data_IF_777554666117
#
_entry.id   IF_777554666117
#
_cell.length_a   1.000
_cell.length_b   1.000
_cell.length_c   1.000
_cell.angle_alpha   90.00
_cell.angle_beta   90.00
_cell.angle_gamma   90.00
#
_symmetry.space_group_name_H-M   'P 1'
#
loop_
_entity.id
_entity.type
_entity.pdbx_description
1 polymer ?
#
# COMPACT_ATOMS: atom_id res chain seq x y z
N UNK A 1 -3.18 22.29 3.76
CA UNK A 1 -3.98 21.31 3.62
C UNK A 1 -4.67 21.16 5.27
N UNK A 2 -5.62 21.61 5.77
CA UNK A 2 -6.24 21.34 7.67
C UNK A 2 -6.56 20.28 7.62
N UNK A 3 -6.58 19.99 8.80
CA UNK A 3 -7.15 18.34 9.25
C UNK A 3 -8.25 17.88 8.65
N UNK A 4 -9.37 19.03 8.27
CA UNK A 4 -10.78 18.69 7.97
C UNK A 4 -10.75 18.57 6.65
N UNK A 5 -10.39 19.07 6.04
CA UNK A 5 -9.52 19.05 4.76
C UNK A 5 -8.97 17.41 4.24
N UNK A 6 -8.00 16.84 4.91
CA UNK A 6 -7.48 15.23 4.90
C UNK A 6 -8.89 14.70 5.11
N UNK A 7 -9.54 14.80 6.18
CA UNK A 7 -10.60 13.63 6.35
C UNK A 7 -11.24 13.81 5.31
N UNK A 8 -12.00 15.00 4.51
CA UNK A 8 -12.94 14.88 3.92
C UNK A 8 -12.32 14.12 2.39
N UNK A 9 -11.38 14.36 2.54
CA UNK A 9 -10.49 13.80 1.14
C UNK A 9 -10.13 12.38 1.15
N UNK A 10 -10.49 11.85 2.52
CA UNK A 10 -9.87 10.34 2.86
C UNK A 10 -11.55 9.56 2.87
N UNK A 11 -12.61 10.13 3.80
CA UNK A 11 -13.64 9.85 3.65
C UNK A 11 -14.13 9.76 1.52
N UNK A 12 -13.74 10.64 1.33
CA UNK A 12 -14.48 10.83 -0.12
C UNK A 12 -14.04 10.14 -1.16
N UNK A 13 -12.42 9.63 -0.79
CA UNK A 13 -12.28 8.53 -1.77
C UNK A 13 -12.55 7.20 -0.91
N UNK A 14 -12.92 7.05 -0.04
CA UNK A 14 -13.36 5.25 0.84
C UNK A 14 -14.72 5.83 0.14
N UNK A 15 -15.56 6.52 0.24
CA UNK A 15 -16.67 6.50 -0.03
C UNK A 15 -17.28 6.13 -1.83
N UNK A 16 -16.54 7.02 -2.54
CA UNK A 16 -16.19 6.34 -4.11
C UNK A 16 -15.27 4.84 -4.82
N UNK A 17 -14.29 4.49 -3.25
CA UNK A 17 -14.09 3.02 -3.78
C UNK A 17 -15.59 2.14 -3.48
N UNK A 18 -16.40 2.07 -3.39
CA UNK A 18 -18.04 1.73 -2.91
C UNK A 18 -18.83 1.92 -3.42
N UNK A 19 -18.99 3.39 -3.62
CA UNK A 19 -19.98 3.90 -4.72
C UNK A 19 -19.51 4.44 -5.82
N UNK A 20 -19.29 3.92 -6.65
CA UNK A 20 -18.19 4.05 -7.59
C UNK A 20 -19.20 4.57 -9.19
N UNK A 21 -18.82 5.58 -9.43
CA UNK A 21 -19.20 6.47 -10.80
C UNK A 21 -18.08 6.40 -12.15
N UNK A 22 -18.25 6.87 -13.07
CA UNK A 22 -17.65 6.09 -14.39
C UNK A 22 -15.89 6.95 -14.57
N UNK A 23 -16.61 8.47 -14.20
CA UNK A 23 -16.11 9.36 -14.24
C UNK A 23 -15.56 9.87 -12.50
N UNK A 24 -14.54 10.81 -12.17
CA UNK A 24 -14.22 11.33 -10.92
C UNK A 24 -14.93 12.49 -10.72
N UNK A 25 -15.37 13.17 -11.72
CA UNK A 25 -16.34 14.23 -12.14
C UNK A 25 -17.83 14.74 -11.48
N UNK A 26 -18.27 13.26 -11.61
CA UNK A 26 -19.50 12.44 -11.67
C UNK A 26 -20.11 12.53 -10.10
N UNK A 27 -19.44 12.47 -9.13
CA UNK A 27 -20.10 13.02 -8.18
C UNK A 27 -20.25 14.45 -8.05
N UNK A 28 -20.33 15.13 -8.70
CA UNK A 28 -20.48 16.83 -8.67
C UNK A 28 -21.41 17.06 -9.48
N UNK A 29 -22.06 16.10 -10.67
CA UNK A 29 -22.78 16.13 -11.53
C UNK A 29 -24.34 16.40 -11.30
N UNK A 30 -25.07 17.27 -11.95
CA UNK A 30 -26.86 16.81 -11.30
C UNK A 30 -27.47 16.33 -11.73
N UNK A 31 -26.64 15.21 -12.30
CA UNK A 31 -27.88 13.78 -12.94
C UNK A 31 -27.36 12.66 -12.45
N UNK A 32 -25.93 12.58 -11.55
CA UNK A 32 -25.15 11.40 -10.71
C UNK A 32 -24.74 11.89 -9.72
N UNK A 33 -24.59 13.08 -9.88
CA UNK A 33 -24.02 13.47 -8.53
C UNK A 33 -24.79 13.62 -6.83
N UNK A 34 -23.47 12.69 -5.56
CA UNK A 34 -24.78 12.30 -4.30
C UNK A 34 -24.20 13.13 -3.85
N UNK A 35 -25.13 13.66 -3.04
CA UNK A 35 -25.44 14.98 -1.88
C UNK A 35 -24.82 14.73 -0.91
N UNK A 36 -24.54 13.55 -0.59
CA UNK A 36 -23.48 13.30 0.63
C UNK A 36 -22.18 13.48 0.45
N UNK A 37 -21.72 13.77 -1.06
CA UNK A 37 -19.81 14.07 -1.33
C UNK A 37 -20.17 15.71 -1.97
N UNK A 38 -21.01 16.21 -2.59
CA UNK A 38 -21.08 17.47 -2.74
C UNK A 38 -21.71 18.45 -1.68
N UNK A 39 -22.17 17.67 -0.30
CA UNK A 39 -22.10 18.96 0.64
C UNK A 39 -21.27 18.84 1.61
N UNK A 40 -20.13 17.62 1.47
CA UNK A 40 -18.59 17.47 1.94
C UNK A 40 -17.76 18.31 1.52
N UNK A 41 -17.29 18.19 0.52
CA UNK A 41 -16.52 18.70 0.16
C UNK A 41 -16.67 18.93 -1.99
N UNK A 42 -15.58 20.08 -2.43
CA UNK A 42 -16.38 20.25 -3.84
C UNK A 42 -15.34 19.49 -4.61
N UNK A 43 -15.31 19.14 -5.78
CA UNK A 43 -14.75 18.68 -6.94
C UNK A 43 -13.30 19.65 -6.64
N UNK A 44 -13.35 20.86 -7.06
CA UNK A 44 -11.86 21.45 -7.66
C UNK A 44 -11.33 21.60 -6.12
N UNK A 45 -11.50 21.29 -4.63
CA UNK A 45 -11.10 21.36 -4.05
C UNK A 45 -10.28 19.98 -3.68
N UNK A 46 -11.15 18.78 -3.93
CA UNK A 46 -10.67 17.36 -4.05
C UNK A 46 -9.25 17.06 -5.06
N UNK A 47 -9.46 18.04 -5.93
CA UNK A 47 -8.70 18.41 -7.17
C UNK A 47 -7.15 18.72 -6.78
N UNK A 48 -7.63 19.83 -5.79
CA UNK A 48 -6.44 20.49 -5.15
C UNK A 48 -5.36 19.94 -4.55
N UNK A 49 -6.30 19.46 -3.54
CA UNK A 49 -5.80 18.28 -2.14
C UNK A 49 -4.90 17.22 -2.81
N UNK A 50 -5.73 16.38 -4.00
CA UNK A 50 -4.68 15.61 -5.05
C UNK A 50 -3.37 16.08 -4.89
N UNK A 51 -3.42 17.14 -5.62
CA UNK A 51 -2.15 17.33 -6.40
C UNK A 51 -1.08 18.14 -5.39
N UNK A 52 -1.47 18.65 -4.37
CA UNK A 52 -0.73 18.84 -3.49
C UNK A 52 -0.06 18.17 -1.69
N UNK A 53 -0.46 16.28 -2.22
CA UNK A 53 -0.86 15.68 -1.02
C UNK A 53 0.84 14.84 -0.85
N UNK A 54 1.35 15.05 -0.09
CA UNK A 54 2.84 14.77 -0.13
C UNK A 54 2.95 13.90 1.46
N UNK A 55 3.81 13.42 1.43
CA UNK A 55 4.31 12.25 2.74
C UNK A 55 5.55 12.51 3.54
N UNK A 56 6.88 12.98 2.30
CA UNK A 56 7.71 13.47 3.24
C UNK A 56 8.67 14.52 3.02
N UNK A 57 8.30 15.14 3.26
CA UNK A 57 8.97 16.23 2.39
C UNK A 57 10.30 16.04 1.27
N UNK A 58 10.51 17.25 0.66
CA UNK A 58 11.98 16.61 -0.18
C UNK A 58 12.93 17.23 0.02
N UNK A 59 13.14 18.04 0.62
CA UNK A 59 14.51 18.34 1.17
C UNK A 59 15.29 16.96 2.25
N UNK A 60 14.41 16.12 2.50
CA UNK A 60 15.29 15.09 2.73
C UNK A 60 14.93 13.68 1.98
N UNK A 61 14.63 14.10 0.67
CA UNK A 61 14.75 13.24 0.00
C UNK A 61 15.92 12.40 -0.90
N UNK A 62 16.85 11.12 -0.31
CA UNK A 62 17.96 10.77 -0.93
C UNK A 62 17.43 9.60 -2.02
N UNK A 63 16.57 9.15 -1.90
CA UNK A 63 16.01 8.28 -3.04
C UNK A 63 14.46 8.27 -3.45
N UNK A 64 13.76 7.91 -4.40
CA UNK A 64 12.74 7.95 -5.37
C UNK A 64 11.45 7.63 -4.21
N UNK A 65 12.09 6.44 -3.16
CA UNK A 65 10.60 5.74 -2.72
C UNK A 65 10.21 6.49 -1.41
N UNK A 66 11.40 7.41 -1.12
CA UNK A 66 11.70 8.26 -0.20
C UNK A 66 9.97 8.99 0.31
N UNK A 67 9.63 9.80 -0.93
CA UNK A 67 8.28 9.85 -1.15
C UNK A 67 7.10 9.24 -0.48
N UNK A 68 7.03 8.17 -0.49
CA UNK A 68 6.07 7.41 -0.32
C UNK A 68 6.21 6.30 1.28
N UNK A 69 8.18 6.64 1.50
CA UNK A 69 8.25 5.27 2.78
C UNK A 69 7.97 5.89 3.92
N UNK A 70 7.36 6.77 4.40
CA UNK A 70 6.65 7.12 5.53
C UNK A 70 5.40 6.52 5.61
N UNK A 71 4.82 6.03 4.84
CA UNK A 71 3.03 6.00 4.68
C UNK A 71 3.33 5.10 4.43
N UNK A 72 4.48 4.02 3.98
CA UNK A 72 4.56 2.49 4.06
C UNK A 72 5.07 2.07 5.48
N UNK A 73 5.79 2.77 6.20
CA UNK A 73 6.13 2.48 7.76
C UNK A 73 4.98 2.66 8.57
N UNK A 74 4.31 3.66 8.76
CA UNK A 74 3.12 3.85 9.11
C UNK A 74 2.05 2.76 9.12
N UNK A 75 1.82 2.73 7.63
CA UNK A 75 0.95 1.14 7.21
C UNK A 75 1.53 0.18 8.46
N UNK A 76 2.61 -0.48 7.80
CA UNK A 76 3.15 -1.94 8.42
C UNK A 76 3.14 -1.17 9.97
N UNK A 77 3.45 -0.53 10.82
CA UNK A 77 3.27 -0.43 12.03
C UNK A 77 2.08 -0.41 12.78
N UNK A 78 0.86 0.26 11.81
CA UNK A 78 -0.32 -0.05 12.55
C UNK A 78 -1.00 -1.59 12.00
N UNK A 79 -0.74 -2.38 11.20
CA UNK A 79 -1.16 -3.37 10.98
C UNK A 79 -0.82 -4.24 11.63
N UNK A 80 0.54 -3.93 12.05
CA UNK A 80 1.65 -5.20 12.47
C UNK A 80 1.15 -4.96 14.37
N UNK A 81 0.81 -4.06 14.99
CA UNK A 81 0.16 -3.92 16.07
C UNK A 81 -1.63 -4.60 16.41
N UNK A 82 -2.18 -4.11 15.25
CA UNK A 82 -3.64 -4.18 15.43
C UNK A 82 -4.20 -6.21 15.81
N UNK A 83 -3.28 -6.19 14.85
CA UNK A 83 -3.44 -7.81 15.00
C UNK A 83 -2.26 -8.69 14.97
N UNK A 84 -2.17 -9.69 16.05
CA UNK A 84 -0.97 -10.92 16.12
C UNK A 84 -0.89 -12.08 15.02
N UNK A 85 0.49 -11.64 14.12
CA UNK A 85 0.56 -12.97 13.41
C UNK A 85 0.04 -14.08 13.40
N UNK A 86 -0.80 -14.29 12.34
CA UNK A 86 -1.29 -16.10 12.36
C UNK A 86 -0.24 -16.73 12.07
N UNK A 87 -0.56 -18.34 12.72
CA UNK A 87 0.42 -19.56 12.11
C UNK A 87 0.68 -19.71 10.81
N UNK A 88 -0.23 -19.45 10.25
CA UNK A 88 0.02 -19.69 8.42
C UNK A 88 0.22 -18.13 8.09
N UNK A 89 0.92 -17.83 6.91
CA UNK A 89 1.17 -16.65 6.70
C UNK A 89 1.75 -16.94 5.37
N UNK A 90 1.52 -16.43 4.79
CA UNK A 90 1.86 -16.30 2.70
C UNK A 90 2.64 -14.74 2.64
N UNK A 91 3.79 -14.74 1.83
CA UNK A 91 3.68 -13.90 1.15
C UNK A 91 3.89 -13.44 -0.37
N UNK A 92 3.55 -13.14 -1.15
CA UNK A 92 2.92 -12.48 -2.75
C UNK A 92 3.20 -11.05 -3.06
N UNK A 93 2.80 -11.32 -4.77
CA UNK A 93 3.26 -9.85 -5.47
C UNK A 93 1.75 -9.72 -5.45
N UNK A 94 1.41 -8.76 -4.69
CA UNK A 94 0.56 -7.68 -5.06
C UNK A 94 0.74 -6.11 -6.22
N UNK A 95 0.21 -6.10 -7.43
CA UNK A 95 0.30 -5.27 -8.43
C UNK A 95 -1.05 -3.86 -8.13
N UNK A 96 -0.40 -2.31 -7.81
CA UNK A 96 -1.12 -1.52 -7.61
C UNK A 96 -1.10 -0.80 -9.27
N UNK A 97 -2.12 -0.50 -9.97
CA UNK A 97 -2.12 -0.18 -11.15
C UNK A 97 -1.87 1.19 -11.37
N UNK A 98 -0.84 1.33 -12.50
CA UNK A 98 -0.34 2.54 -13.12
C UNK A 98 0.25 2.67 -14.36
N UNK A 99 -0.57 3.48 -15.20
CA UNK A 99 -0.06 3.68 -16.60
C UNK A 99 0.92 4.93 -16.79
N UNK A 100 0.50 5.90 -15.82
CA UNK A 100 1.11 7.50 -16.18
C UNK A 100 2.70 7.08 -16.49
N UNK A 101 3.12 8.01 -16.92
CA UNK A 101 4.43 8.60 -16.96
C UNK A 101 5.36 9.29 -15.83
N UNK A 102 4.77 9.87 -14.95
CA UNK A 102 5.49 10.34 -14.05
C UNK A 102 6.20 9.96 -13.09
N UNK A 103 6.25 9.09 -12.58
CA UNK A 103 6.69 7.82 -12.02
C UNK A 103 7.93 6.99 -12.77
N UNK A 104 8.86 7.02 -12.07
CA UNK A 104 10.27 6.64 -12.45
C UNK A 104 9.88 5.14 -13.24
N UNK A 105 10.84 5.11 -13.93
CA UNK A 105 10.81 3.54 -14.77
C UNK A 105 11.04 2.31 -13.90
N UNK A 106 12.49 2.88 -13.10
CA UNK A 106 13.02 1.97 -12.47
C UNK A 106 11.96 1.17 -11.26
N UNK A 107 10.54 2.20 -10.44
CA UNK A 107 9.21 1.74 -9.56
C UNK A 107 8.70 0.80 -10.33
N UNK A 108 8.55 0.90 -12.25
CA UNK A 108 7.59 0.25 -12.60
C UNK A 108 7.39 -1.14 -12.93
N UNK A 109 6.80 -2.13 -12.93
CA UNK A 109 6.78 -3.26 -13.41
C UNK A 109 6.05 -3.51 -14.28
N UNK A 110 6.77 -4.73 -14.97
CA UNK A 110 5.49 -5.41 -15.96
C UNK A 110 5.04 -6.99 -16.01
N UNK A 111 3.94 -7.16 -15.38
CA UNK A 111 3.99 -8.68 -15.23
C UNK A 111 2.34 -9.28 -16.26
N UNK A 112 2.71 -9.84 -17.40
CA UNK A 112 2.01 -9.91 -18.16
C UNK A 112 0.91 -10.78 -18.02
N UNK A 113 1.12 -11.64 -17.07
CA UNK A 113 0.39 -12.79 -16.31
C UNK A 113 -0.61 -12.62 -14.94
N UNK A 114 -0.30 -11.29 -14.45
CA UNK A 114 -1.70 -10.49 -13.67
C UNK A 114 -2.29 -9.82 -14.46
N UNK A 115 -3.79 -9.78 -13.73
CA UNK A 115 -4.80 -8.94 -14.31
C UNK A 115 -4.30 -7.16 -14.30
N UNK A 116 -3.75 -6.70 -13.55
CA UNK A 116 -3.13 -5.46 -13.43
C UNK A 116 -1.67 -5.59 -13.93
N UNK A 117 -1.84 -5.79 -15.30
CA UNK A 117 -0.39 -5.93 -15.99
C UNK A 117 0.79 -4.96 -15.87
N UNK A 118 0.73 -3.69 -16.21
CA UNK A 118 1.48 -2.61 -15.51
C UNK A 118 1.04 -1.85 -14.35
N UNK A 119 2.45 -1.55 -13.65
CA UNK A 119 1.72 -0.08 -11.68
C UNK A 119 3.06 -1.11 -11.27
N UNK A 120 2.70 -0.63 -10.07
CA UNK A 120 3.81 -0.86 -8.83
C UNK A 120 3.80 -1.95 -8.21
N UNK A 121 4.99 -3.01 -8.16
CA UNK A 121 4.79 -4.00 -7.26
C UNK A 121 5.37 -3.48 -5.96
N UNK A 122 3.94 -4.60 -5.65
CA UNK A 122 4.42 -4.84 -3.62
C UNK A 122 4.30 -6.45 -3.65
N UNK A 123 5.56 -6.57 -2.43
CA UNK A 123 5.08 -7.80 -1.87
C UNK A 123 4.39 -7.36 -0.20
N UNK A 124 3.43 -8.39 -0.54
CA UNK A 124 2.61 -8.40 0.56
C UNK A 124 2.64 -9.77 1.77
N UNK A 125 2.75 -9.76 3.20
CA UNK A 125 2.92 -10.30 3.78
C UNK A 125 1.37 -10.40 4.46
N UNK A 126 0.52 -11.84 4.25
CA UNK A 126 -0.76 -11.68 4.96
C UNK A 126 -0.99 -13.36 5.39
N UNK A 127 -1.68 -12.77 6.64
CA UNK A 127 -2.31 -14.15 7.27
C UNK A 127 -3.31 -15.52 6.61
N UNK A 128 -3.42 -15.97 7.23
CA UNK A 128 -4.64 -17.22 6.59
C UNK A 128 -6.30 -16.79 6.48
N UNK A 129 -6.55 -15.50 7.59
CA UNK A 129 -7.37 -14.77 7.30
C UNK A 129 -7.40 -13.40 6.12
N UNK A 130 -6.66 -13.29 5.33
CA UNK A 130 -6.45 -12.43 4.60
C UNK A 130 -5.63 -11.04 4.74
N UNK A 131 -5.53 -10.92 5.84
CA UNK A 131 -5.41 -9.50 7.10
C UNK A 131 -3.76 -9.64 6.55
N UNK A 132 -3.13 -8.38 5.95
CA UNK A 132 -2.01 -7.79 5.56
C UNK A 132 -1.39 -7.35 6.75
N UNK A 133 -0.13 -7.72 6.98
CA UNK A 133 0.33 -7.11 8.11
C UNK A 133 1.84 -6.32 7.39
N UNK A 134 2.09 -6.56 6.84
CA UNK A 134 3.18 -5.70 6.36
C UNK A 134 3.08 -5.30 4.46
N UNK A 135 3.58 -4.66 4.34
CA UNK A 135 3.88 -4.47 2.71
C UNK A 135 5.05 -4.06 2.24
N UNK A 136 5.92 -4.18 1.31
CA UNK A 136 7.40 -3.38 0.57
C UNK A 136 6.90 -3.25 -0.94
N UNK A 137 7.20 -2.01 -1.22
CA UNK A 137 7.78 -1.52 -2.74
C UNK A 137 8.72 -2.23 -3.08
N UNK A 138 8.50 -2.70 -4.22
CA UNK A 138 9.84 -3.17 -5.28
C UNK A 138 10.28 -2.54 -5.72
N UNK A 139 11.70 -2.43 -5.28
CA UNK A 139 12.93 -1.18 -6.07
C UNK A 139 13.65 -1.50 -7.10
N UNK A 140 13.78 -2.97 -7.89
CA UNK A 140 14.58 -3.20 -9.12
C UNK A 140 15.28 -4.59 -8.83
N UNK A 141 15.60 -5.24 -9.80
CA UNK A 141 15.89 -6.18 -9.74
C UNK A 141 17.67 -6.59 -9.22
N UNK A 142 17.98 -5.29 -8.56
CA UNK A 142 18.90 -5.12 -7.48
C UNK A 142 18.46 -5.70 -6.20
N UNK A 143 17.21 -5.85 -6.03
CA UNK A 143 16.76 -5.88 -4.53
C UNK A 143 16.02 -7.59 -4.18
N UNK A 144 16.64 -7.90 -3.40
CA UNK A 144 16.79 -9.16 -2.82
C UNK A 144 15.13 -9.62 -2.41
N UNK A 145 14.74 -11.05 -2.99
CA UNK A 145 13.18 -10.96 -2.66
C UNK A 145 12.74 -11.48 -1.17
N UNK A 146 12.10 -10.70 -0.45
CA UNK A 146 11.56 -11.25 1.08
C UNK A 146 11.05 -12.29 1.27
N UNK A 147 11.72 -12.79 2.45
CA UNK A 147 11.38 -14.22 3.21
C UNK A 147 11.02 -13.75 4.60
N UNK A 148 10.23 -14.75 5.31
CA UNK A 148 9.72 -14.76 6.37
C UNK A 148 10.96 -15.74 7.23
N UNK A 149 10.91 -15.12 7.95
CA UNK A 149 12.19 -16.25 8.76
C UNK A 149 11.45 -16.30 9.99
N UNK A 150 10.98 -18.00 10.67
CA UNK A 150 10.71 -18.44 11.78
C UNK A 150 11.81 -18.45 12.87
N UNK A 151 12.14 -16.61 13.59
CA UNK A 151 12.96 -16.90 14.64
C UNK A 151 12.34 -17.79 15.38
N UNK A 152 13.35 -18.58 15.64
CA UNK A 152 13.08 -19.52 17.06
C UNK A 152 13.06 -18.77 18.38
N UNK A 153 12.41 -19.22 19.25
CA UNK A 153 12.12 -17.77 20.29
C UNK A 153 13.16 -18.47 21.84
N UNK A 154 13.92 -18.04 21.29
CA UNK A 154 15.11 -18.16 22.36
C UNK A 154 16.32 -17.15 22.58
N UNK A 155 16.07 -15.68 21.72
CA UNK A 155 16.80 -14.92 22.13
C UNK A 155 16.66 -13.20 21.43
N UNK A 156 15.01 -12.74 21.42
CA UNK A 156 14.89 -11.32 21.08
C UNK A 156 13.70 -10.74 22.15
N UNK A 157 13.24 -9.91 21.97
CA UNK A 157 12.19 -9.32 22.66
C UNK A 157 10.66 -9.86 21.49
N UNK A 158 9.45 -9.80 22.03
CA UNK A 158 8.30 -9.92 21.24
C UNK A 158 8.56 -8.78 20.11
N UNK A 159 7.37 -9.08 19.30
CA UNK A 159 7.23 -8.22 18.36
C UNK A 159 8.08 -7.62 16.90
N UNK A 160 8.77 -8.52 15.94
CA UNK A 160 9.39 -8.39 15.10
C UNK A 160 9.27 -9.66 14.15
N UNK A 161 8.37 -9.90 13.54
CA UNK A 161 8.38 -10.84 12.15
C UNK A 161 8.82 -9.92 11.00
N UNK A 162 10.07 -9.99 10.98
CA UNK A 162 11.00 -9.31 9.58
C UNK A 162 11.13 -10.00 8.04
N UNK A 163 10.40 -9.02 7.53
CA UNK A 163 10.49 -9.53 5.77
C UNK A 163 12.31 -8.99 5.61
N UNK A 164 13.33 -10.76 6.33
CA UNK A 164 14.21 -10.69 6.10
C UNK A 164 14.58 -11.27 4.52
N UNK A 165 15.77 -10.95 3.06
CA UNK A 165 16.07 -11.61 2.43
C UNK A 165 16.55 -12.59 2.37
N UNK A 166 16.35 -13.82 2.13
CA UNK A 166 17.67 -15.12 1.10
C UNK A 166 17.09 -15.48 0.11
N UNK A 167 17.90 -15.68 -0.81
CA UNK A 167 17.97 -16.51 -2.32
C UNK A 167 16.82 -17.72 -1.93
N UNK A 168 15.58 -17.73 -2.30
CA UNK A 168 15.18 -19.10 -2.43
C UNK A 168 14.04 -18.76 -3.76
N UNK A 169 14.02 -20.04 -4.82
CA UNK A 169 12.79 -19.56 -5.91
C UNK A 169 11.33 -20.25 -4.80
N UNK A 170 10.28 -19.71 -5.91
CA UNK A 170 8.84 -20.21 -6.05
C UNK A 170 8.35 -19.69 -4.61
N UNK A 171 7.29 -20.06 -4.78
CA UNK A 171 5.73 -19.57 -4.06
C UNK A 171 6.12 -20.22 -2.81
N UNK A 172 6.20 -19.70 -1.04
CA UNK A 172 6.36 -20.08 0.03
C UNK A 172 5.13 -19.73 1.02
N UNK A 173 4.24 -20.80 0.84
CA UNK A 173 3.33 -20.85 2.14
C UNK A 173 4.45 -21.07 3.23
N UNK A 174 4.35 -20.66 4.58
CA UNK A 174 5.24 -20.60 5.65
C UNK A 174 4.43 -21.08 7.08
N UNK A 175 4.26 -22.11 7.72
CA UNK A 175 3.90 -22.56 8.92
C UNK A 175 5.05 -22.03 10.21
N UNK A 176 3.90 -21.14 10.81
CA UNK A 176 5.25 -21.11 11.97
C UNK A 176 4.76 -21.94 12.99
N UNK A 177 5.44 -23.10 13.64
CA UNK A 177 5.57 -23.79 14.35
C UNK A 177 5.86 -23.01 15.91
N UNK A 178 4.75 -23.10 16.58
CA UNK A 178 5.17 -22.71 18.20
C UNK A 178 5.94 -23.65 18.45
N UNK A 179 6.92 -23.72 19.24
CA UNK A 179 7.75 -25.02 20.07
C UNK A 179 6.81 -24.29 21.54
#
# INVERSE_FOLDING_TARGET
>A
MTKLDFYRLIGFLFYGSLVRLPCKSDYWTATCGLETVTKSITRDRVDELLRSLHFNDNVLQVHVIDKIQPLINLFNDQCGSIVNPEKIISVDEQMVGYKGKSAPKSLKQYMPQKPTQRGFKFWSMCGSSSYTYRVKLYQGANELKPVVQTISSSSLPRTTTNLYVRHVHHFKMMIIRKN
#
